data_IF_337354990527
#
_entry.id   IF_337354990527
#
_cell.length_a   1.000
_cell.length_b   1.000
_cell.length_c   1.000
_cell.angle_alpha   90.00
_cell.angle_beta   90.00
_cell.angle_gamma   90.00
#
_symmetry.space_group_name_H-M   'P 1'
#
loop_
_entity.id
_entity.type
_entity.pdbx_description
1 polymer ?
#
# COMPACT_ATOMS: atom_id res chain seq x y z
N UNK A 1 -6.87 -21.04 36.41
CA UNK A 1 -5.59 -20.55 35.90
C UNK A 1 -5.97 -21.45 34.11
N UNK A 2 -6.52 -21.09 33.39
CA UNK A 2 -6.77 -21.13 32.39
C UNK A 2 -6.47 -20.40 31.58
N UNK A 3 -5.62 -19.29 31.03
CA UNK A 3 -5.62 -18.60 29.87
C UNK A 3 -5.15 -18.96 28.82
N UNK A 4 -5.68 -19.01 27.49
CA UNK A 4 -5.64 -18.92 26.30
C UNK A 4 -6.57 -18.30 25.41
N UNK A 5 -5.63 -16.82 25.23
CA UNK A 5 -6.22 -15.91 24.23
C UNK A 5 -6.59 -16.50 22.99
N UNK A 6 -8.35 -16.00 23.30
CA UNK A 6 -9.05 -16.07 21.42
C UNK A 6 -9.05 -14.65 20.99
N UNK A 7 -8.08 -13.70 21.31
CA UNK A 7 -8.29 -12.24 20.41
C UNK A 7 -7.59 -11.88 19.47
N UNK A 8 -6.76 -12.91 19.05
CA UNK A 8 -6.45 -12.74 17.31
C UNK A 8 -6.65 -13.56 15.99
N UNK A 9 -7.94 -14.18 16.41
CA UNK A 9 -9.06 -14.34 14.90
C UNK A 9 -9.53 -13.53 14.18
N UNK A 10 -10.48 -12.29 15.29
CA UNK A 10 -11.36 -11.78 14.82
C UNK A 10 -11.42 -10.23 14.21
N UNK A 11 -10.20 -10.16 13.77
CA UNK A 11 -9.99 -8.99 12.91
C UNK A 11 -9.45 -9.35 11.48
N UNK A 12 -9.68 -10.40 10.31
CA UNK A 12 -9.88 -10.16 9.34
C UNK A 12 -10.75 -10.20 8.99
N UNK A 13 -12.01 -10.10 9.32
CA UNK A 13 -13.32 -10.28 8.91
C UNK A 13 -14.00 -8.83 8.47
N UNK A 14 -13.37 -8.53 7.44
CA UNK A 14 -13.35 -7.07 6.84
C UNK A 14 -14.53 -7.71 5.71
N UNK A 15 -15.09 -8.12 5.30
CA UNK A 15 -16.11 -7.63 3.84
C UNK A 15 -15.00 -7.86 2.63
N UNK A 16 -15.15 -8.72 1.90
CA UNK A 16 -14.78 -8.75 0.05
C UNK A 16 -13.55 -8.09 -0.57
N UNK A 17 -13.24 -8.33 -0.97
CA UNK A 17 -12.14 -8.47 -2.28
C UNK A 17 -10.96 -6.61 -2.05
N UNK A 18 -10.17 -7.52 -0.79
CA UNK A 18 -8.68 -6.78 -1.17
C UNK A 18 -7.50 -7.91 -0.40
N UNK A 19 -7.30 -8.45 -1.13
CA UNK A 19 -5.84 -9.82 -0.57
C UNK A 19 -6.28 -10.79 -1.61
N UNK A 20 -5.41 -10.72 -2.65
CA UNK A 20 -3.62 -10.10 -2.92
C UNK A 20 -4.03 -10.02 -4.46
N UNK A 21 -3.68 -8.80 -4.45
CA UNK A 21 -3.13 -8.13 -6.47
C UNK A 21 -1.08 -8.31 -5.40
N UNK A 22 -0.75 -8.68 -6.09
CA UNK A 22 0.89 -8.65 -5.96
C UNK A 22 1.66 -7.09 -6.11
N UNK A 23 1.21 -6.59 -6.95
CA UNK A 23 1.19 -5.16 -7.16
C UNK A 23 1.02 -4.64 -6.62
N UNK A 24 -0.47 -4.47 -5.88
CA UNK A 24 -0.42 -3.49 -4.69
C UNK A 24 0.10 -3.81 -3.45
N UNK A 25 0.29 -5.29 -3.08
CA UNK A 25 1.41 -5.73 -1.88
C UNK A 25 2.37 -5.13 -2.15
N UNK A 26 3.13 -5.49 -3.59
CA UNK A 26 4.16 -4.88 -3.73
C UNK A 26 4.42 -2.94 -3.63
N UNK A 27 3.36 -2.55 -3.98
CA UNK A 27 3.36 -1.01 -3.51
C UNK A 27 3.66 -0.50 -2.67
N UNK A 28 2.54 -1.14 -1.54
CA UNK A 28 2.38 -1.17 -0.04
C UNK A 28 3.91 -0.95 0.36
N UNK A 29 4.13 -2.24 0.10
CA UNK A 29 5.62 -2.70 0.84
C UNK A 29 6.70 -1.54 0.57
N UNK A 30 6.35 -1.21 -0.65
CA UNK A 30 7.91 0.19 -0.96
C UNK A 30 7.24 1.10 -0.23
N UNK A 31 6.47 1.53 -0.57
CA UNK A 31 5.52 2.68 -0.29
C UNK A 31 6.09 2.78 1.26
N UNK A 32 5.55 1.93 2.30
CA UNK A 32 6.07 1.83 3.33
C UNK A 32 7.97 1.83 3.72
N UNK A 33 8.56 1.64 2.86
CA UNK A 33 9.61 1.42 3.08
C UNK A 33 10.38 3.18 2.44
N UNK A 34 9.56 3.82 2.26
CA UNK A 34 9.62 4.97 1.47
C UNK A 34 11.09 5.14 0.19
N UNK A 35 10.71 3.92 -0.21
CA UNK A 35 10.71 3.86 -1.94
C UNK A 35 10.04 3.61 -3.16
N UNK A 36 9.77 5.47 -2.60
CA UNK A 36 8.07 6.10 -3.48
C UNK A 36 9.09 5.85 -5.50
N UNK A 37 9.80 6.36 -5.59
CA UNK A 37 10.14 6.02 -7.02
C UNK A 37 9.70 5.12 -7.94
N UNK A 38 10.50 4.00 -6.81
CA UNK A 38 10.20 2.48 -7.03
C UNK A 38 8.67 2.14 -7.35
N UNK A 39 8.42 2.05 -6.10
CA UNK A 39 6.24 1.69 -6.23
C UNK A 39 5.55 2.61 -7.21
N UNK A 40 5.69 3.71 -7.36
CA UNK A 40 5.60 4.82 -8.92
C UNK A 40 6.03 4.03 -10.02
N UNK A 41 6.98 3.44 -10.50
CA UNK A 41 7.42 2.78 -11.47
C UNK A 41 6.42 1.45 -12.28
N UNK A 42 6.47 0.53 -10.85
CA UNK A 42 4.90 -0.36 -11.36
C UNK A 42 3.79 -0.19 -11.53
N UNK A 43 3.32 1.05 -11.55
CA UNK A 43 2.05 1.63 -11.93
C UNK A 43 2.29 2.13 -13.21
N UNK A 44 1.17 1.58 -14.35
CA UNK A 44 1.20 2.23 -15.69
C UNK A 44 0.15 3.59 -16.06
N UNK A 45 1.00 4.17 -16.35
CA UNK A 45 0.29 5.52 -16.36
C UNK A 45 -0.51 5.52 -17.58
N UNK A 46 -0.79 4.60 -18.62
CA UNK A 46 -2.13 4.97 -19.53
C UNK A 46 -3.27 4.74 -18.83
N UNK A 47 -3.65 4.40 -17.54
CA UNK A 47 -4.28 4.07 -16.72
C UNK A 47 -5.38 5.38 -16.01
N UNK A 48 -6.63 5.24 -16.23
CA UNK A 48 -6.57 6.43 -14.97
C UNK A 48 -6.24 5.91 -13.61
N UNK A 49 -7.08 5.02 -12.78
CA UNK A 49 -6.67 4.56 -11.49
C UNK A 49 -4.99 4.11 -11.45
N UNK A 50 -4.57 3.50 -11.92
CA UNK A 50 -2.64 3.40 -11.61
C UNK A 50 -2.42 5.03 -11.77
N UNK A 51 -2.39 5.57 -12.61
CA UNK A 51 -1.83 6.90 -13.07
C UNK A 51 -2.33 8.01 -11.66
N UNK A 52 -3.54 8.07 -11.40
CA UNK A 52 -3.49 8.66 -9.71
C UNK A 52 -2.79 8.24 -8.20
N UNK A 53 -2.86 6.59 -8.39
CA UNK A 53 -2.08 5.93 -7.57
C UNK A 53 -0.66 6.70 -7.14
N UNK A 54 -0.21 6.58 -8.77
CA UNK A 54 0.81 7.01 -8.73
C UNK A 54 1.29 8.54 -9.07
N UNK A 55 0.60 9.43 -8.96
CA UNK A 55 0.49 11.03 -8.57
C UNK A 55 0.57 10.93 -7.30
N UNK A 56 -0.29 10.24 -6.13
CA UNK A 56 -0.60 10.13 -4.46
C UNK A 56 1.28 9.72 -4.62
N UNK A 57 1.75 8.53 -4.43
CA UNK A 57 3.35 8.05 -4.44
C UNK A 57 4.36 9.57 -4.43
N UNK A 58 4.21 10.38 -6.15
CA UNK A 58 4.85 11.46 -5.89
C UNK A 58 4.56 12.39 -5.03
N UNK A 59 3.60 12.81 -4.88
CA UNK A 59 2.61 13.56 -3.88
C UNK A 59 3.49 13.48 -2.46
N UNK A 60 3.32 12.11 -1.89
CA UNK A 60 3.93 11.94 -0.80
C UNK A 60 5.15 11.77 -0.18
N UNK A 61 6.00 11.79 -1.62
CA UNK A 61 7.42 12.08 -1.60
C UNK A 61 8.05 12.90 -1.23
N UNK A 62 7.35 14.08 -2.28
CA UNK A 62 7.69 15.66 -1.68
C UNK A 62 7.49 15.95 -0.77
N UNK A 63 6.48 15.44 -0.40
CA UNK A 63 5.57 15.66 1.50
C UNK A 63 6.92 15.65 2.44
N UNK A 64 7.28 14.30 2.84
CA UNK A 64 8.08 13.71 3.63
C UNK A 64 9.68 13.91 3.49
N UNK A 65 9.73 14.26 1.99
CA UNK A 65 11.53 14.69 1.52
C UNK A 65 11.63 16.00 1.66
N UNK A 66 10.95 17.04 1.56
CA UNK A 66 10.95 18.79 0.82
C UNK A 66 11.84 18.44 -0.25
N UNK A 67 11.46 17.45 -1.19
CA UNK A 67 12.50 17.68 -2.55
C UNK A 67 10.94 16.94 -3.86
N UNK A 68 10.89 18.19 -4.15
CA UNK A 68 10.47 18.45 -5.63
C UNK A 68 10.42 18.27 -6.46
#
# INVERSE_FOLDING_TARGET
MHGEGNVAYTAMSGNGTTDDDPLQTAVWRLRSRACWADAAALLPPDRPAPALQRAALLVERCLYTERG
#
